data_IF_534747439345
#
_entry.id   IF_534747439345
#
_cell.length_a   1.000
_cell.length_b   1.000
_cell.length_c   1.000
_cell.angle_alpha   90.00
_cell.angle_beta   90.00
_cell.angle_gamma   90.00
#
_symmetry.space_group_name_H-M   'P 1'
#
loop_
_entity.id
_entity.type
_entity.pdbx_description
1 polymer ?
#
# COMPACT_ATOMS: atom_id res chain seq x y z
N UNK A 1 21.22 -4.35 -48.66
CA UNK A 1 21.75 -4.94 -47.26
C UNK A 1 21.70 -3.82 -45.86
N UNK A 2 22.10 -2.51 -46.26
CA UNK A 2 21.92 -1.69 -45.05
C UNK A 2 20.66 -1.84 -44.27
N UNK A 3 19.68 -1.43 -45.46
CA UNK A 3 18.03 -1.90 -45.20
C UNK A 3 17.67 -2.93 -43.83
N UNK A 4 18.10 -4.46 -44.13
CA UNK A 4 17.79 -5.28 -43.29
C UNK A 4 18.69 -5.23 -41.68
N UNK A 5 20.19 -4.68 -41.74
CA UNK A 5 20.59 -3.83 -40.77
C UNK A 5 20.03 -3.12 -39.71
N UNK A 6 19.43 -2.08 -40.17
CA UNK A 6 18.90 -1.38 -39.60
C UNK A 6 17.40 -1.71 -38.65
N UNK A 7 16.93 -2.71 -39.03
CA UNK A 7 16.01 -3.55 -38.80
C UNK A 7 15.81 -4.24 -37.59
N UNK A 8 17.36 -5.03 -37.98
CA UNK A 8 17.54 -5.89 -36.27
C UNK A 8 18.26 -5.40 -35.42
N UNK A 9 18.66 -3.70 -35.37
CA UNK A 9 18.91 -2.94 -33.95
C UNK A 9 17.41 -2.65 -33.63
N UNK A 10 16.60 -1.98 -34.13
CA UNK A 10 15.60 -1.87 -33.60
C UNK A 10 14.92 -3.17 -32.83
N UNK A 11 15.08 -4.32 -33.23
CA UNK A 11 14.09 -5.05 -32.36
C UNK A 11 15.47 -5.70 -31.26
N UNK A 12 16.36 -5.40 -31.42
CA UNK A 12 16.96 -5.85 -30.19
C UNK A 12 17.04 -4.29 -29.02
N UNK A 13 16.84 -3.64 -29.63
CA UNK A 13 16.50 -2.43 -28.47
C UNK A 13 15.07 -2.21 -27.66
N UNK A 14 14.17 -2.89 -28.46
CA UNK A 14 12.65 -3.37 -27.79
C UNK A 14 13.11 -4.92 -26.76
N UNK A 15 13.87 -5.53 -26.65
CA UNK A 15 14.26 -6.76 -25.53
C UNK A 15 15.29 -5.74 -24.53
N UNK A 16 16.16 -4.94 -24.68
CA UNK A 16 16.75 -4.45 -23.97
C UNK A 16 15.89 -3.47 -22.91
N UNK A 17 14.59 -2.62 -23.54
CA UNK A 17 14.01 -2.20 -22.15
C UNK A 17 13.19 -2.98 -21.78
N UNK A 18 12.82 -4.23 -21.96
CA UNK A 18 11.95 -4.79 -21.44
C UNK A 18 12.58 -5.95 -19.99
N UNK A 19 13.51 -5.96 -19.94
CA UNK A 19 14.36 -6.75 -18.47
C UNK A 19 14.18 -5.67 -17.52
N UNK A 20 13.72 -4.33 -17.70
CA UNK A 20 14.20 -3.50 -16.24
C UNK A 20 12.65 -3.56 -15.51
N UNK A 21 11.50 -4.21 -15.64
CA UNK A 21 10.36 -3.88 -15.23
C UNK A 21 10.33 -5.57 -14.27
N UNK A 22 11.34 -6.09 -13.86
CA UNK A 22 11.17 -7.57 -13.06
C UNK A 22 11.88 -7.10 -11.80
N UNK A 23 11.56 -6.13 -11.10
CA UNK A 23 12.10 -5.79 -9.84
C UNK A 23 11.52 -4.62 -8.97
N UNK A 24 10.65 -4.10 -9.28
CA UNK A 24 9.00 -3.44 -8.11
C UNK A 24 9.00 -4.53 -7.27
N UNK A 25 9.41 -4.18 -5.88
CA UNK A 25 7.98 -5.04 -4.79
C UNK A 25 7.39 -4.78 -4.49
N UNK A 26 6.51 -5.81 -5.15
CA UNK A 26 5.37 -5.91 -4.88
C UNK A 26 4.76 -5.60 -3.69
N UNK A 27 4.10 -4.62 -3.85
CA UNK A 27 4.17 -3.55 -2.52
C UNK A 27 2.89 -4.67 -1.35
N UNK A 28 3.71 -4.64 -0.26
CA UNK A 28 3.46 -5.57 1.06
C UNK A 28 1.73 -5.27 1.30
N UNK A 29 0.88 -5.92 1.06
CA UNK A 29 -0.49 -5.53 1.21
C UNK A 29 -1.04 -5.98 2.94
N UNK A 30 -1.87 -5.00 3.86
CA UNK A 30 -1.84 -5.97 4.83
C UNK A 30 -3.40 -5.69 5.22
N UNK A 31 -4.38 -6.07 5.99
CA UNK A 31 -5.61 -5.64 6.49
C UNK A 31 -5.69 -4.85 7.34
N UNK A 32 -6.19 -3.37 7.20
CA UNK A 32 -6.17 -2.23 8.50
C UNK A 32 -7.59 -2.10 8.58
N UNK A 33 -7.42 -1.73 9.77
CA UNK A 33 -8.57 -1.49 11.11
C UNK A 33 -8.55 0.11 11.54
N UNK A 34 -10.02 0.23 11.85
CA UNK A 34 -9.69 1.66 13.02
C UNK A 34 -10.56 0.90 13.53
N UNK A 35 -10.47 0.88 15.09
CA UNK A 35 -11.30 0.61 16.03
C UNK A 35 -11.37 1.26 17.27
N UNK A 36 -12.71 1.67 17.68
CA UNK A 36 -13.23 3.03 18.22
C UNK A 36 -13.59 1.81 20.23
N UNK A 37 -12.45 2.30 20.54
CA UNK A 37 -12.62 2.58 22.09
C UNK A 37 -13.40 3.57 23.25
N UNK A 38 -13.75 2.98 24.01
CA UNK A 38 -14.56 3.86 25.08
C UNK A 38 -13.02 4.40 25.75
N UNK A 39 -13.17 5.65 25.84
CA UNK A 39 -11.64 6.52 26.60
C UNK A 39 -11.82 6.41 28.10
N UNK A 40 -12.71 5.97 28.76
CA UNK A 40 -12.57 5.57 30.20
C UNK A 40 -12.45 4.02 30.68
N UNK A 41 -12.40 3.29 29.88
CA UNK A 41 -12.18 1.95 30.32
C UNK A 41 -11.29 0.98 28.96
N UNK A 42 -10.59 1.36 27.56
CA UNK A 42 -10.46 1.01 26.83
C UNK A 42 -10.95 0.29 25.88
N UNK A 43 -12.35 -0.21 26.29
CA UNK A 43 -12.58 -1.11 25.83
C UNK A 43 -13.87 -1.23 24.70
N UNK A 44 -13.32 -1.92 23.44
CA UNK A 44 -13.34 -1.80 22.60
C UNK A 44 -15.13 -1.78 22.00
N UNK A 45 -15.70 -0.54 21.52
CA UNK A 45 -17.11 -0.18 21.19
C UNK A 45 -17.55 -0.77 20.13
N UNK A 46 -16.60 -0.73 18.46
CA UNK A 46 -16.88 -1.45 17.65
C UNK A 46 -15.41 -0.63 16.65
N UNK A 47 -15.71 -1.94 15.25
CA UNK A 47 -14.78 -2.13 14.70
C UNK A 47 -15.68 -0.94 13.23
N UNK A 48 -15.39 -0.12 12.88
CA UNK A 48 -15.33 1.00 12.39
C UNK A 48 -15.35 0.73 10.58
N UNK A 49 -14.30 0.71 10.30
CA UNK A 49 -13.81 -0.05 9.43
C UNK A 49 -12.92 -0.94 9.09
N UNK A 50 -12.38 -1.50 8.04
CA UNK A 50 -11.75 -2.87 7.58
C UNK A 50 -11.74 -2.53 6.24
N UNK A 51 -10.15 -2.29 5.74
CA UNK A 51 -9.45 -2.12 4.38
C UNK A 51 -8.43 -2.84 4.47
N UNK A 52 -7.92 -2.99 3.30
CA UNK A 52 -6.95 -3.90 2.41
C UNK A 52 -6.35 -2.73 1.76
N UNK A 53 -4.96 -2.43 2.57
CA UNK A 53 -3.73 -1.70 2.28
C UNK A 53 -2.80 -2.17 1.53
N UNK A 54 -2.07 -1.73 0.96
CA UNK A 54 -0.56 -1.97 0.19
C UNK A 54 0.42 -0.89 0.08
N UNK A 55 1.78 -1.07 0.30
CA UNK A 55 2.95 -0.26 0.49
C UNK A 55 2.52 0.95 1.06
N UNK A 56 3.10 1.95 0.27
CA UNK A 56 2.64 3.37 1.18
C UNK A 56 1.31 4.26 1.75
N UNK A 57 0.69 3.11 1.43
CA UNK A 57 -0.89 3.54 2.01
C UNK A 57 -0.83 2.78 3.93
N UNK A 58 -0.59 1.51 3.92
CA UNK A 58 0.00 0.90 5.07
C UNK A 58 0.68 1.82 5.95
N UNK A 59 1.89 2.49 5.79
CA UNK A 59 2.31 3.05 6.25
C UNK A 59 1.82 4.38 6.75
N UNK A 60 0.98 5.12 5.90
CA UNK A 60 -0.10 6.19 6.19
C UNK A 60 -1.03 5.92 7.54
N UNK A 61 -1.55 4.62 6.70
CA UNK A 61 -2.79 4.25 7.86
C UNK A 61 -1.82 4.09 9.27
N UNK A 62 -0.93 3.32 9.76
CA UNK A 62 -0.56 3.17 11.05
C UNK A 62 -0.26 4.39 11.73
N UNK A 63 0.18 5.49 10.72
CA UNK A 63 1.07 6.65 11.26
C UNK A 63 -0.20 7.97 11.61
N UNK A 64 -1.51 7.13 11.57
CA UNK A 64 -2.90 8.30 12.11
C UNK A 64 -2.78 8.51 13.35
N UNK A 65 -3.28 9.68 13.77
CA UNK A 65 -3.34 10.15 15.03
C UNK A 65 -4.34 9.33 15.91
N UNK A 66 -4.26 9.06 16.82
CA UNK A 66 -5.83 8.53 17.52
C UNK A 66 -6.77 9.35 17.69
N UNK A 67 -7.82 9.49 17.14
CA UNK A 67 -8.67 10.23 16.90
C UNK A 67 -9.68 9.99 18.08
N UNK A 68 -9.77 11.42 19.30
CA UNK A 68 -10.20 11.45 20.41
C UNK A 68 -11.61 12.38 20.30
N UNK A 69 -12.94 11.92 20.52
CA UNK A 69 -14.07 12.64 20.86
C UNK A 69 -15.15 12.18 21.35
N UNK A 70 -15.32 13.07 21.97
CA UNK A 70 -16.35 12.70 23.78
C UNK A 70 -15.65 11.43 24.75
N UNK A 71 -16.08 10.94 24.19
CA UNK A 71 -15.95 9.40 25.44
C UNK A 71 -15.62 8.28 24.41
N UNK A 72 -14.99 8.66 23.34
CA UNK A 72 -14.58 7.68 22.53
C UNK A 72 -12.69 7.82 21.79
N UNK A 73 -11.69 7.17 21.69
CA UNK A 73 -10.87 7.10 20.77
C UNK A 73 -10.78 6.13 19.66
N UNK A 74 -10.78 6.65 18.83
CA UNK A 74 -10.39 5.69 17.38
C UNK A 74 -8.60 5.61 16.96
N UNK A 75 -8.26 4.21 17.12
CA UNK A 75 -6.92 4.28 17.10
C UNK A 75 -7.04 3.24 16.13
N UNK A 76 -6.00 3.31 14.78
CA UNK A 76 -5.62 2.48 13.65
C UNK A 76 -4.42 1.57 13.56
N UNK A 77 -4.71 0.14 12.83
CA UNK A 77 -3.75 -0.43 13.17
C UNK A 77 -3.76 -1.15 12.03
N UNK A 78 -2.64 -1.84 11.21
CA UNK A 78 -2.78 -3.17 10.49
C UNK A 78 -2.29 -4.55 10.98
N UNK A 79 -2.67 -5.52 9.99
CA UNK A 79 -1.82 -7.13 10.54
C UNK A 79 -1.75 -7.35 9.22
#
# INVERSE_FOLDING_TARGET
MKKLFFSTIIILALFSSCEQLAEEDTPVCKDCMAVMHLTSSDSIMDTTQSLRLCGGDVISWENFQDKVEDSTTTKYSCK
#
